data_IF_937113426647
#
_entry.id   IF_937113426647
#
_cell.length_a   1.000
_cell.length_b   1.000
_cell.length_c   1.000
_cell.angle_alpha   90.00
_cell.angle_beta   90.00
_cell.angle_gamma   90.00
#
_symmetry.space_group_name_H-M   'P 1'
#
loop_
_entity.id
_entity.type
_entity.pdbx_description
1 polymer ?
#
# COMPACT_ATOMS: atom_id res chain seq x y z
N UNK A 1 -48.66 25.45 61.85
CA UNK A 1 -48.32 23.97 62.03
C UNK A 1 -48.33 23.11 60.85
N UNK A 2 -46.89 22.82 60.02
CA UNK A 2 -46.37 21.64 60.25
C UNK A 2 -46.59 20.82 59.51
N UNK A 3 -46.53 19.52 58.90
CA UNK A 3 -45.31 19.53 57.96
C UNK A 3 -45.84 18.13 57.01
N UNK A 4 -44.52 18.33 56.16
CA UNK A 4 -43.94 17.07 55.03
C UNK A 4 -45.39 16.07 54.74
N UNK A 5 -45.31 16.18 53.23
CA UNK A 5 -44.42 15.41 52.18
C UNK A 5 -44.48 13.69 52.30
N UNK A 6 -44.72 13.10 51.48
CA UNK A 6 -44.35 11.66 51.11
C UNK A 6 -43.95 11.70 49.62
N UNK A 7 -42.99 11.58 49.64
CA UNK A 7 -41.78 11.87 48.37
C UNK A 7 -42.03 10.10 47.91
N UNK A 8 -42.41 10.10 46.45
CA UNK A 8 -42.52 8.86 45.27
C UNK A 8 -41.31 9.36 44.79
N UNK A 9 -39.95 9.00 45.69
CA UNK A 9 -39.15 8.41 44.98
C UNK A 9 -38.87 7.95 43.84
N UNK A 10 -38.89 8.26 42.42
CA UNK A 10 -39.06 7.62 41.31
C UNK A 10 -37.61 7.68 40.67
N UNK A 11 -36.85 6.34 41.14
CA UNK A 11 -35.33 6.04 40.53
C UNK A 11 -35.21 6.78 39.51
N UNK A 12 -35.13 8.02 38.87
CA UNK A 12 -34.18 8.35 37.91
C UNK A 12 -32.47 8.06 37.93
N UNK A 13 -32.30 6.97 37.37
CA UNK A 13 -30.94 6.84 36.78
C UNK A 13 -30.73 7.35 35.60
N UNK A 14 -30.36 8.42 35.75
CA UNK A 14 -30.29 9.17 34.65
C UNK A 14 -28.74 8.71 34.42
N UNK A 15 -28.43 7.79 34.10
CA UNK A 15 -27.06 7.73 33.51
C UNK A 15 -27.37 7.74 32.43
N UNK A 16 -27.01 8.93 31.83
CA UNK A 16 -26.35 8.52 30.19
C UNK A 16 -25.57 8.20 30.35
N UNK A 17 -25.38 6.75 29.98
CA UNK A 17 -24.62 6.12 29.15
C UNK A 17 -24.64 6.80 27.94
N UNK A 18 -23.77 7.62 27.95
CA UNK A 18 -22.83 7.80 26.43
C UNK A 18 -22.28 6.99 25.97
N UNK A 19 -22.89 6.07 25.37
CA UNK A 19 -23.22 4.53 24.56
C UNK A 19 -22.36 5.77 23.58
N UNK A 20 -20.70 5.19 23.37
CA UNK A 20 -20.00 6.11 22.03
C UNK A 20 -20.87 5.14 21.09
N UNK A 21 -21.38 6.16 20.29
CA UNK A 21 -21.91 5.46 18.87
C UNK A 21 -20.84 4.99 18.44
N UNK A 22 -21.21 3.13 18.04
CA UNK A 22 -20.00 2.81 17.44
C UNK A 22 -20.13 3.35 16.31
N UNK A 23 -18.94 4.25 15.89
CA UNK A 23 -19.49 4.68 14.49
C UNK A 23 -18.66 3.19 13.38
N UNK A 24 -20.34 2.97 12.72
CA UNK A 24 -20.18 1.82 11.86
C UNK A 24 -18.78 1.80 11.25
N UNK A 25 -17.97 0.44 11.52
CA UNK A 25 -16.04 0.35 10.78
C UNK A 25 -16.70 0.77 9.62
N UNK A 26 -16.35 1.50 8.67
CA UNK A 26 -16.89 1.20 7.24
C UNK A 26 -16.19 0.15 6.84
N UNK A 27 -16.75 -0.66 5.99
CA UNK A 27 -15.85 -2.30 5.62
C UNK A 27 -14.71 -1.93 5.20
N UNK A 28 -14.57 -1.11 4.31
CA UNK A 28 -13.41 -0.82 3.33
C UNK A 28 -12.20 -0.19 4.31
N UNK A 29 -12.09 0.11 5.68
CA UNK A 29 -11.24 0.48 6.66
C UNK A 29 -10.77 -0.94 7.35
N UNK A 30 -11.92 -1.71 7.77
CA UNK A 30 -11.57 -2.50 8.58
C UNK A 30 -10.79 -3.96 7.48
N UNK A 31 -10.83 -3.94 6.33
CA UNK A 31 -10.17 -4.61 5.21
C UNK A 31 -8.53 -3.94 5.02
N UNK A 32 -8.62 -2.85 5.20
CA UNK A 32 -7.49 -2.25 4.86
C UNK A 32 -6.45 -2.38 5.87
N UNK A 33 -7.16 -2.00 6.95
CA UNK A 33 -6.27 -2.51 8.45
C UNK A 33 -6.13 -4.15 8.84
N UNK A 34 -7.32 -5.15 8.18
CA UNK A 34 -6.63 -6.82 8.62
C UNK A 34 -5.53 -6.79 7.45
N UNK A 35 -5.41 -6.03 5.89
CA UNK A 35 -4.29 -6.61 4.75
C UNK A 35 -2.86 -5.88 5.48
N UNK A 36 -2.93 -4.91 6.00
CA UNK A 36 -1.72 -4.38 6.76
C UNK A 36 -1.35 -5.27 7.87
N UNK A 37 -1.66 -5.78 8.67
CA UNK A 37 -1.62 -6.64 9.90
C UNK A 37 -1.58 -8.18 9.50
N UNK A 38 -1.89 -8.66 8.46
CA UNK A 38 -1.68 -9.84 7.75
C UNK A 38 -0.05 -9.68 7.24
N UNK A 39 0.54 -7.98 6.54
CA UNK A 39 1.62 -8.32 5.86
C UNK A 39 2.45 -8.02 6.83
N UNK A 40 2.11 -7.54 7.92
CA UNK A 40 3.24 -7.19 9.24
C UNK A 40 3.61 -8.20 9.42
N UNK A 41 2.43 -9.15 10.01
CA UNK A 41 2.49 -10.59 10.80
C UNK A 41 3.92 -11.23 9.60
N UNK A 42 3.65 -11.34 8.62
CA UNK A 42 4.58 -12.14 7.50
C UNK A 42 5.49 -11.72 7.19
N UNK A 43 5.99 -9.81 7.82
CA UNK A 43 7.22 -9.14 7.77
C UNK A 43 7.92 -9.41 8.75
N UNK A 44 7.31 -9.94 10.04
CA UNK A 44 7.99 -9.88 11.47
C UNK A 44 7.61 -11.98 11.36
N UNK A 45 7.63 -12.61 10.61
CA UNK A 45 8.05 -14.26 10.79
C UNK A 45 9.53 -14.44 11.05
N UNK A 46 9.80 -15.40 11.59
CA UNK A 46 10.94 -15.72 12.55
C UNK A 46 11.34 -17.07 11.23
N UNK A 47 10.20 -17.35 10.68
CA UNK A 47 10.54 -18.51 9.70
C UNK A 47 11.36 -17.33 8.27
N UNK A 48 11.21 -16.57 8.36
CA UNK A 48 11.60 -15.86 6.86
C UNK A 48 12.77 -15.29 7.17
N UNK A 49 13.36 -15.40 8.16
CA UNK A 49 14.08 -14.73 8.30
C UNK A 49 15.85 -14.73 7.61
N UNK A 50 16.25 -16.07 6.95
CA UNK A 50 17.10 -15.96 5.59
C UNK A 50 16.77 -15.08 4.85
N UNK A 51 15.50 -15.16 4.50
CA UNK A 51 15.64 -14.04 2.93
C UNK A 51 15.49 -12.66 3.35
N UNK A 52 14.96 -12.48 4.59
CA UNK A 52 14.64 -10.92 4.95
C UNK A 52 15.40 -9.97 4.81
N UNK A 53 16.48 -10.13 4.35
CA UNK A 53 17.58 -8.63 4.02
C UNK A 53 17.86 -9.12 2.04
N UNK A 54 17.05 -10.01 1.49
CA UNK A 54 16.96 -10.40 0.07
C UNK A 54 15.55 -10.40 -0.49
N UNK A 55 14.70 -9.95 -0.38
CA UNK A 55 13.30 -9.90 -0.70
C UNK A 55 12.84 -8.92 0.60
N UNK A 56 11.68 -7.96 -0.06
CA UNK A 56 10.60 -6.96 0.76
C UNK A 56 9.55 -8.05 0.80
N UNK A 57 9.14 -8.80 2.50
CA UNK A 57 8.84 -9.30 2.86
C UNK A 57 6.82 -8.83 3.24
N UNK A 58 6.95 -7.55 3.83
CA UNK A 58 5.91 -6.66 3.52
C UNK A 58 5.71 -5.74 2.64
N UNK A 59 4.47 -5.73 2.00
CA UNK A 59 3.67 -4.95 1.02
C UNK A 59 4.08 -3.63 0.60
N UNK A 60 4.90 -2.61 1.62
CA UNK A 60 5.42 -1.35 1.29
C UNK A 60 6.15 -1.36 0.20
N UNK A 61 5.76 -0.51 -0.91
CA UNK A 61 6.03 -0.20 -1.79
C UNK A 61 7.39 0.91 -1.49
N UNK A 62 8.95 0.37 -1.64
CA UNK A 62 9.74 1.21 -1.32
C UNK A 62 10.67 1.30 -2.09
N UNK A 63 10.92 2.26 -3.18
CA UNK A 63 11.90 2.57 -4.64
C UNK A 63 13.15 2.41 -3.86
N UNK A 64 13.51 2.42 -3.25
CA UNK A 64 15.06 2.45 -2.74
C UNK A 64 15.12 1.36 -2.25
N UNK A 65 14.83 0.21 -1.42
CA UNK A 65 14.21 -0.74 -1.07
C UNK A 65 14.66 -1.74 -2.06
N UNK A 66 13.94 -1.65 -2.86
CA UNK A 66 13.60 -2.23 -4.50
C UNK A 66 14.95 -1.74 -5.42
N UNK A 67 16.13 -0.88 -5.31
CA UNK A 67 17.03 -0.52 -5.72
C UNK A 67 17.79 -0.90 -5.57
N UNK A 68 18.12 -0.83 -4.09
CA UNK A 68 19.28 -1.89 -3.05
C UNK A 68 18.97 -3.27 -3.67
N UNK A 69 17.81 -4.05 -3.00
CA UNK A 69 17.80 -5.07 -3.68
C UNK A 69 18.23 -5.64 -5.30
N UNK A 70 17.69 -4.74 -6.36
CA UNK A 70 18.46 -5.19 -7.38
C UNK A 70 19.89 -5.31 -7.78
N UNK A 71 20.43 -4.89 -6.85
CA UNK A 71 21.89 -5.19 -6.93
C UNK A 71 21.93 -6.44 -6.52
N UNK A 72 21.49 -7.43 -5.76
CA UNK A 72 21.98 -9.09 -5.27
C UNK A 72 21.50 -9.51 -6.66
N UNK A 73 22.64 -10.43 -7.28
CA UNK A 73 23.09 -11.28 -8.46
C UNK A 73 22.55 -12.62 -8.00
N UNK A 74 22.66 -13.24 -6.67
CA UNK A 74 22.42 -14.39 -6.48
C UNK A 74 20.69 -15.19 -6.83
N UNK A 75 21.15 -16.07 -7.04
CA UNK A 75 19.94 -16.90 -7.12
C UNK A 75 19.72 -17.86 -5.51
N UNK A 76 18.45 -17.71 -5.13
CA UNK A 76 18.10 -18.51 -4.21
C UNK A 76 18.85 -20.02 -3.94
N UNK A 77 19.03 -20.52 -2.71
CA UNK A 77 19.71 -21.80 -2.55
C UNK A 77 18.43 -22.73 -2.36
N UNK A 78 18.84 -24.15 -2.23
CA UNK A 78 17.61 -24.99 -2.06
C UNK A 78 16.79 -24.91 -0.70
N UNK A 79 17.50 -24.20 0.21
CA UNK A 79 16.91 -24.19 1.49
C UNK A 79 16.36 -22.66 1.44
N UNK A 80 16.80 -21.79 0.97
CA UNK A 80 15.44 -20.04 0.65
C UNK A 80 14.72 -20.41 -0.46
N UNK A 81 14.71 -21.38 -1.34
CA UNK A 81 13.42 -21.87 -2.35
C UNK A 81 12.13 -22.45 -1.39
N UNK A 82 12.59 -23.28 -0.44
CA UNK A 82 11.53 -23.54 0.62
C UNK A 82 11.27 -22.48 1.49
N UNK A 83 12.03 -21.33 1.91
CA UNK A 83 11.77 -20.76 2.38
C UNK A 83 10.77 -19.21 2.08
N UNK A 84 10.73 -19.19 0.59
CA UNK A 84 9.89 -18.61 -0.23
C UNK A 84 8.81 -19.36 -0.24
N UNK A 85 8.90 -20.66 -0.59
CA UNK A 85 7.42 -21.38 -1.12
C UNK A 85 6.57 -21.07 0.26
N UNK A 86 7.22 -20.94 1.45
CA UNK A 86 6.25 -20.49 2.96
C UNK A 86 5.71 -18.97 3.01
N UNK A 87 6.86 -18.20 2.20
CA UNK A 87 6.43 -16.83 2.38
C UNK A 87 5.31 -16.56 1.35
N UNK A 88 5.35 -17.00 0.52
CA UNK A 88 4.51 -17.08 -0.99
C UNK A 88 2.90 -17.61 -0.35
N UNK A 89 2.97 -18.88 0.63
CA UNK A 89 1.58 -19.38 1.05
C UNK A 89 1.03 -18.57 1.94
N UNK A 90 1.96 -17.76 2.87
CA UNK A 90 1.48 -16.70 3.71
C UNK A 90 1.03 -15.33 3.02
N UNK A 91 1.61 -15.15 2.12
CA UNK A 91 0.97 -13.86 1.60
C UNK A 91 -0.46 -14.28 0.90
N UNK A 92 -0.88 -15.30 0.25
CA UNK A 92 -2.19 -15.59 0.01
C UNK A 92 -3.16 -15.20 0.51
N UNK A 93 -3.23 -15.64 1.75
CA UNK A 93 -4.23 -15.38 3.04
C UNK A 93 -4.55 -13.47 2.94
N UNK A 94 -3.50 -13.19 2.75
CA UNK A 94 -3.77 -11.01 2.92
C UNK A 94 -4.06 -10.59 1.39
N UNK A 95 -3.48 -11.28 0.42
CA UNK A 95 -4.39 -10.50 -0.62
C UNK A 95 -5.44 -11.16 -0.92
N UNK A 96 -5.89 -12.42 -0.53
CA UNK A 96 -7.55 -12.36 -0.29
C UNK A 96 -8.29 -11.54 0.38
N UNK A 97 -7.59 -10.83 1.59
CA UNK A 97 -8.30 -9.82 2.33
C UNK A 97 -8.32 -8.28 1.65
N UNK A 98 -7.34 -8.44 0.85
CA UNK A 98 -7.05 -7.48 -0.20
C UNK A 98 -8.07 -7.33 -1.10
N UNK A 99 -8.13 -8.40 -1.58
CA UNK A 99 -9.23 -8.29 -2.89
C UNK A 99 -10.43 -8.35 -2.65
N UNK A 100 -10.94 -8.56 -1.41
CA UNK A 100 -12.22 -8.07 -1.41
C UNK A 100 -12.60 -6.37 -0.74
N UNK A 101 -11.12 -6.01 -0.80
CA UNK A 101 -11.45 -4.48 -0.19
C UNK A 101 -11.85 -3.58 -1.42
N UNK A 102 -11.62 -4.53 -2.93
CA UNK A 102 -11.74 -3.93 -3.93
C UNK A 102 -13.07 -3.76 -4.57
N UNK A 103 -14.26 -4.11 -4.00
CA UNK A 103 -15.59 -4.06 -3.76
C UNK A 103 -15.88 -2.73 -3.75
N UNK A 104 -15.53 -2.41 -2.71
CA UNK A 104 -15.44 -0.70 -1.91
C UNK A 104 -14.96 0.34 -2.95
N UNK A 105 -13.77 -0.30 -3.43
CA UNK A 105 -12.71 0.78 -4.58
C UNK A 105 -14.07 1.42 -5.66
N UNK A 106 -13.50 2.74 -6.17
CA UNK A 106 -14.42 2.87 -7.74
C UNK A 106 -13.69 2.01 -8.86
N UNK A 107 -14.99 1.48 -9.72
CA UNK A 107 -14.27 0.12 -11.19
C UNK A 107 -13.03 0.23 -11.64
N UNK A 108 -12.58 1.82 -11.73
CA UNK A 108 -11.47 1.89 -12.47
C UNK A 108 -10.24 1.78 -11.55
N UNK A 109 -10.31 1.87 -10.37
CA UNK A 109 -9.38 1.82 -9.13
C UNK A 109 -8.91 0.53 -8.85
N UNK A 110 -10.61 -0.30 -8.94
CA UNK A 110 -10.59 -1.78 -8.29
C UNK A 110 -9.99 -2.70 -9.37
N UNK A 111 -10.36 -2.29 -10.85
CA UNK A 111 -9.67 -3.11 -12.24
C UNK A 111 -8.27 -2.85 -11.97
N UNK A 112 -7.76 -1.75 -11.93
CA UNK A 112 -5.90 -2.07 -12.13
C UNK A 112 -5.46 -2.30 -10.83
N UNK A 113 -6.33 -2.22 -9.52
CA UNK A 113 -5.81 -2.96 -8.24
C UNK A 113 -5.25 -4.27 -8.27
N UNK A 114 -6.36 -4.83 -8.85
CA UNK A 114 -6.32 -6.08 -9.08
C UNK A 114 -5.90 -6.80 -10.18
N UNK A 115 -5.67 -6.11 -11.27
CA UNK A 115 -4.58 -6.26 -12.54
C UNK A 115 -3.34 -6.26 -11.62
N UNK A 116 -2.69 -4.89 -11.04
CA UNK A 116 -1.11 -5.41 -10.45
C UNK A 116 -1.06 -6.51 -9.32
N UNK A 117 -2.14 -6.68 -8.66
CA UNK A 117 -1.92 -7.66 -7.63
C UNK A 117 -1.89 -9.31 -8.58
N UNK A 118 -2.61 -9.49 -9.55
CA UNK A 118 -2.77 -10.68 -10.62
C UNK A 118 -0.95 -10.74 -10.99
N UNK A 119 -0.24 -9.98 -11.71
CA UNK A 119 0.61 -9.38 -11.49
C UNK A 119 1.77 -9.94 -10.70
N UNK A 120 1.84 -9.42 -9.79
CA UNK A 120 2.95 -9.57 -8.31
C UNK A 120 2.48 -11.22 -7.56
N UNK A 121 1.15 -12.22 -7.95
CA UNK A 121 1.10 -13.00 -7.72
C UNK A 121 1.89 -14.37 -8.30
N UNK A 122 1.52 -13.85 -9.87
CA UNK A 122 2.51 -14.56 -11.04
C UNK A 122 4.09 -15.01 -10.85
N UNK A 123 4.32 -13.39 -10.50
CA UNK A 123 5.89 -13.26 -10.22
C UNK A 123 6.20 -13.76 -8.91
N UNK A 124 5.49 -13.88 -8.15
CA UNK A 124 5.90 -14.79 -6.77
C UNK A 124 6.40 -16.12 -7.06
N UNK A 125 5.03 -16.63 -7.67
CA UNK A 125 5.00 -18.17 -8.23
C UNK A 125 6.08 -18.07 -9.00
N UNK A 126 6.93 -17.80 -9.95
CA UNK A 126 7.84 -18.12 -11.10
C UNK A 126 8.93 -18.10 -10.05
N UNK A 127 8.89 -16.92 -8.82
CA UNK A 127 10.11 -16.68 -7.76
C UNK A 127 10.38 -17.75 -7.38
N UNK A 128 9.03 -18.18 -6.41
CA UNK A 128 9.38 -19.51 -5.71
C UNK A 128 9.83 -20.84 -6.09
N UNK A 129 9.90 -20.73 -7.59
CA UNK A 129 10.58 -21.96 -8.05
C UNK A 129 11.72 -21.89 -8.89
N UNK A 130 12.52 -20.70 -8.18
CA UNK A 130 13.65 -20.44 -8.19
C UNK A 130 14.82 -20.29 -9.66
N UNK A 131 13.72 -19.91 -10.52
CA UNK A 131 13.88 -19.24 -12.18
C UNK A 131 14.89 -17.99 -12.05
N UNK A 132 14.67 -16.85 -10.93
CA UNK A 132 14.89 -15.44 -10.80
C UNK A 132 15.73 -15.33 -9.98
N UNK A 133 16.78 -14.94 -10.38
CA UNK A 133 17.70 -13.96 -8.92
C UNK A 133 16.94 -13.44 -8.06
N UNK A 134 17.33 -12.57 -6.80
CA UNK A 134 16.85 -11.47 -6.07
C UNK A 134 16.56 -10.54 -6.41
N UNK A 135 18.06 -10.09 -7.05
CA UNK A 135 17.27 -8.55 -7.80
C UNK A 135 16.95 -8.64 -9.21
N UNK A 136 16.93 -9.92 -9.80
CA UNK A 136 16.23 -9.85 -11.39
C UNK A 136 14.21 -9.89 -10.52
N UNK A 137 13.99 -10.37 -9.95
CA UNK A 137 12.64 -10.65 -9.07
C UNK A 137 12.15 -8.87 -8.34
N UNK A 138 13.23 -8.29 -7.66
CA UNK A 138 13.08 -6.97 -7.31
C UNK A 138 12.70 -5.90 -8.03
N UNK A 139 13.61 -5.69 -8.97
CA UNK A 139 13.45 -5.43 -10.65
C UNK A 139 12.10 -5.31 -11.37
N UNK A 140 11.55 -6.48 -11.13
CA UNK A 140 10.55 -6.91 -12.12
C UNK A 140 9.14 -6.37 -11.31
N UNK A 141 8.92 -6.89 -9.37
CA UNK A 141 8.54 -6.32 -8.84
C UNK A 141 8.05 -4.65 -9.21
N UNK A 142 9.32 -4.06 -9.23
CA UNK A 142 9.31 -2.25 -9.25
C UNK A 142 8.43 -2.16 -10.42
N UNK A 143 9.00 -2.76 -11.10
CA UNK A 143 8.23 -2.45 -12.68
C UNK A 143 6.86 -2.99 -12.49
N UNK A 144 6.22 -3.63 -12.24
CA UNK A 144 4.96 -3.62 -12.13
C UNK A 144 4.29 -2.97 -10.86
N UNK A 145 5.13 -2.32 -10.26
CA UNK A 145 4.12 -1.77 -8.90
C UNK A 145 4.45 0.04 -9.62
N UNK A 146 5.46 0.41 -10.64
CA UNK A 146 5.57 1.63 -11.24
C UNK A 146 4.85 1.69 -12.37
N UNK A 147 4.29 0.65 -13.02
CA UNK A 147 3.46 0.68 -14.29
C UNK A 147 1.64 0.83 -14.08
N UNK A 148 1.76 -0.24 -12.72
CA UNK A 148 0.24 0.01 -12.11
C UNK A 148 -0.14 1.42 -11.21
N UNK A 149 0.44 1.61 -10.26
CA UNK A 149 0.46 3.14 -9.73
C UNK A 149 -0.09 4.25 -10.59
N UNK A 150 0.87 4.29 -11.74
CA UNK A 150 0.57 5.64 -12.64
C UNK A 150 -1.14 5.33 -13.16
N UNK A 151 -1.24 3.84 -13.54
CA UNK A 151 -2.61 3.70 -13.59
C UNK A 151 -3.86 4.18 -12.88
N UNK A 152 -3.59 3.70 -11.11
CA UNK A 152 -4.60 3.79 -10.23
C UNK A 152 -4.53 5.16 -9.88
N UNK A 153 -3.26 6.37 -10.24
CA UNK A 153 -3.39 7.38 -9.97
C UNK A 153 -4.15 8.04 -11.05
N UNK A 154 -4.12 8.03 -11.83
CA UNK A 154 -4.82 8.64 -13.33
C UNK A 154 -6.52 8.65 -12.69
N UNK A 155 -6.92 6.89 -12.85
CA UNK A 155 -8.30 6.49 -12.73
C UNK A 155 -8.70 7.13 -10.78
N UNK A 156 -7.41 7.76 -9.91
CA UNK A 156 -8.10 8.33 -8.76
C UNK A 156 -8.53 9.76 -9.37
N UNK A 157 -7.73 10.42 -10.18
CA UNK A 157 -7.61 11.90 -10.72
C UNK A 157 -9.25 12.11 -11.99
N UNK A 158 -9.76 10.96 -12.44
CA UNK A 158 -10.39 11.14 -12.98
C UNK A 158 -11.97 10.35 -12.23
N UNK A 159 -11.76 9.65 -11.41
CA UNK A 159 -13.25 9.79 -10.44
C UNK A 159 -13.50 10.68 -9.65
N UNK A 160 -12.04 11.35 -9.00
CA UNK A 160 -12.72 12.95 -8.38
C UNK A 160 -13.28 14.03 -8.90
N UNK A 161 -14.46 13.74 -9.11
CA UNK A 161 -15.31 15.23 -9.34
C UNK A 161 -14.89 16.33 -8.56
N UNK A 162 -13.78 17.20 -8.69
CA UNK A 162 -13.62 19.08 -8.25
C UNK A 162 -15.08 18.87 -7.74
N UNK A 163 -15.41 20.05 -6.37
CA UNK A 163 -16.21 20.73 -6.66
C UNK A 163 -16.37 21.78 -6.71
N UNK A 164 -17.39 22.09 -7.76
CA UNK A 164 -17.72 23.52 -8.83
C UNK A 164 -17.18 24.63 -7.75
N UNK A 165 -16.95 25.10 -6.13
CA UNK A 165 -16.74 25.86 -5.76
C UNK A 165 -15.43 25.97 -4.83
N UNK A 166 -14.69 25.26 -5.36
CA UNK A 166 -13.70 25.47 -5.25
C UNK A 166 -12.23 26.29 -6.39
N UNK A 167 -11.87 27.84 -5.75
CA UNK A 167 -11.20 28.20 -6.56
C UNK A 167 -9.64 27.28 -7.47
N UNK A 168 -9.55 27.55 -8.66
CA UNK A 168 -8.62 26.79 -9.21
C UNK A 168 -7.08 27.12 -8.29
N UNK A 169 -6.49 26.39 -7.84
CA UNK A 169 -4.80 26.86 -7.24
C UNK A 169 -4.41 26.16 -8.78
N UNK A 170 -3.83 27.47 -9.54
CA UNK A 170 -3.32 27.43 -11.01
C UNK A 170 -2.02 25.56 -10.33
N UNK A 171 -2.52 25.61 -11.26
CA UNK A 171 -1.11 24.02 -11.66
C UNK A 171 -0.10 24.50 -11.49
N UNK A 172 0.85 24.48 -9.91
CA UNK A 172 2.03 24.34 -10.21
C UNK A 172 2.39 23.19 -10.74
N UNK A 173 2.75 23.53 -12.16
CA UNK A 173 3.61 22.40 -13.07
C UNK A 173 4.70 22.27 -12.59
N UNK A 174 4.28 20.68 -11.85
CA UNK A 174 5.91 19.93 -12.00
C UNK A 174 7.06 20.25 -12.74
N UNK A 175 7.91 21.02 -12.60
CA UNK A 175 8.73 21.27 -13.45
C UNK A 175 9.42 19.92 -14.16
N UNK A 176 8.76 20.55 -15.67
CA UNK A 176 9.24 19.66 -16.80
C UNK A 176 10.59 19.50 -16.94
N UNK A 177 11.73 18.20 -17.41
CA UNK A 177 12.61 18.28 -17.96
C UNK A 177 13.01 18.56 -18.34
N UNK A 178 13.71 20.04 -18.85
CA UNK A 178 14.34 20.73 -20.25
C UNK A 178 14.63 19.73 -20.99
N UNK A 179 14.23 19.90 -22.40
CA UNK A 179 14.94 18.11 -23.15
C UNK A 179 15.57 18.90 -24.55
N UNK A 180 16.30 20.17 -24.23
CA UNK A 180 17.40 20.92 -24.51
C UNK A 180 18.65 20.52 -24.97
N UNK A 181 19.05 19.59 -25.78
CA UNK A 181 19.82 18.51 -25.85
C UNK A 181 21.53 19.23 -25.57
N UNK A 182 21.55 20.67 -25.44
CA UNK A 182 22.82 21.03 -25.49
C UNK A 182 23.13 21.21 -23.75
N UNK A 183 22.57 20.90 -22.74
CA UNK A 183 22.89 21.33 -21.45
C UNK A 183 22.29 19.43 -20.36
N UNK A 184 23.55 19.68 -19.23
CA UNK A 184 23.45 18.80 -18.38
C UNK A 184 22.95 19.32 -16.90
N UNK A 185 21.79 19.08 -17.26
CA UNK A 185 20.69 19.15 -15.89
C UNK A 185 20.90 17.88 -14.70
N UNK A 186 20.85 18.84 -14.16
CA UNK A 186 21.05 17.89 -12.26
C UNK A 186 19.92 18.20 -11.59
N UNK A 187 19.55 17.69 -10.44
CA UNK A 187 18.76 18.21 -9.37
C UNK A 187 19.54 18.16 -8.27
N UNK A 188 19.55 19.35 -8.17
CA UNK A 188 20.36 20.46 -6.69
C UNK A 188 19.40 21.15 -5.80
N UNK A 189 18.95 20.99 -4.55
CA UNK A 189 18.37 21.53 -3.57
C UNK A 189 16.74 21.68 -3.42
N UNK A 190 15.87 20.82 -4.55
CA UNK A 190 14.95 21.08 -5.02
C UNK A 190 14.40 21.58 -5.91
N UNK A 191 15.37 22.46 -7.36
CA UNK A 191 14.69 22.51 -8.48
C UNK A 191 16.43 22.03 -9.60
N UNK A 192 15.61 22.46 -10.87
CA UNK A 192 16.78 21.63 -11.62
C UNK A 192 17.39 22.72 -11.91
N UNK A 193 18.60 22.56 -11.85
CA UNK A 193 20.00 23.48 -12.20
C UNK A 193 20.38 22.64 -13.55
N UNK A 194 20.52 23.50 -15.08
CA UNK A 194 20.93 23.22 -15.91
C UNK A 194 22.19 24.03 -16.49
N UNK A 195 23.86 23.07 -17.06
CA UNK A 195 24.24 23.56 -16.75
C UNK A 195 24.88 23.52 -18.38
N UNK A 196 25.58 24.43 -19.28
CA UNK A 196 25.69 24.47 -20.19
C UNK A 196 27.33 23.71 -20.25
N UNK A 197 27.73 22.97 -20.83
CA UNK A 197 28.49 22.63 -21.85
C UNK A 197 29.38 23.64 -22.50
#
# INVERSE_FOLDING_TARGET
MNKLHFLAALLFLSGCASSTVEQAKNPWDALKQETRQCLTDVKNDRELRSIANKVSLGSTYDRDVYFELAGIKDLPTAEEKIVIGKWVAKLKPCYKVKAESYAYEPASIAKWSAVMDGEQQALLSEFSRGKLSYGRFAAMRLDIDTKYRGEITRAVSADYKRPESMPQKKDNALPRIPTDSSSSCGWEGKQWVCRSL
#
